data_IF_494286639462
#
_entry.id   IF_494286639462
#
_cell.length_a   1.000
_cell.length_b   1.000
_cell.length_c   1.000
_cell.angle_alpha   90.00
_cell.angle_beta   90.00
_cell.angle_gamma   90.00
#
_symmetry.space_group_name_H-M   'P 1'
#
loop_
_entity.id
_entity.type
_entity.pdbx_description
1 polymer ?
#
# COMPACT_ATOMS: atom_id res chain seq x y z
N UNK A 1 -3.96 -22.87 -7.94
CA UNK A 1 -3.03 -23.44 -6.77
C UNK A 1 -3.95 -24.04 -6.29
N UNK A 2 -5.24 -23.65 -5.51
CA UNK A 2 -6.42 -24.67 -4.75
C UNK A 2 -6.88 -25.93 -5.31
N UNK A 3 -7.27 -25.81 -6.63
CA UNK A 3 -7.83 -27.19 -7.38
C UNK A 3 -6.45 -28.41 -7.88
N UNK A 4 -5.68 -27.64 -8.03
CA UNK A 4 -3.87 -28.35 -7.97
C UNK A 4 -4.17 -29.41 -6.67
N UNK A 5 -4.23 -28.64 -5.80
CA UNK A 5 -3.67 -29.12 -4.02
C UNK A 5 -4.82 -30.24 -3.71
N UNK A 6 -5.88 -29.87 -4.38
CA UNK A 6 -7.26 -30.50 -4.44
C UNK A 6 -6.97 -31.72 -4.89
N UNK A 7 -6.82 -31.91 -5.89
CA UNK A 7 -6.53 -32.72 -6.75
C UNK A 7 -5.28 -33.40 -6.47
N UNK A 8 -4.31 -33.01 -5.92
CA UNK A 8 -2.80 -33.97 -5.16
C UNK A 8 -3.51 -34.29 -4.49
N UNK A 9 -4.11 -33.84 -3.13
CA UNK A 9 -4.81 -34.57 -2.15
C UNK A 9 -5.72 -35.84 -2.29
N UNK A 10 -6.56 -35.80 -3.11
CA UNK A 10 -7.15 -36.98 -3.68
C UNK A 10 -6.13 -38.07 -4.49
N UNK A 11 -5.33 -37.46 -5.30
CA UNK A 11 -4.29 -38.48 -5.65
C UNK A 11 -3.44 -39.51 -4.67
N UNK A 12 -3.18 -38.70 -3.69
CA UNK A 12 -2.36 -38.93 -2.65
C UNK A 12 -2.99 -39.73 -1.52
N UNK A 13 -4.21 -39.90 -1.38
CA UNK A 13 -4.98 -40.48 -0.72
C UNK A 13 -5.01 -42.06 -1.15
N UNK A 14 -5.03 -42.19 -2.70
CA UNK A 14 -5.43 -43.58 -3.53
C UNK A 14 -3.92 -44.34 -3.93
N UNK A 15 -2.95 -43.65 -3.30
CA UNK A 15 -1.58 -44.33 -3.65
C UNK A 15 -1.08 -45.37 -2.47
N UNK A 16 -0.66 -46.75 -2.93
CA UNK A 16 -0.43 -47.66 -2.21
C UNK A 16 1.03 -46.57 -0.98
N UNK A 17 1.39 -47.60 -0.62
CA UNK A 17 2.86 -47.16 0.52
C UNK A 17 4.04 -47.06 0.16
N UNK A 18 3.69 -47.78 -1.49
CA UNK A 18 5.08 -48.01 -1.69
C UNK A 18 5.84 -47.14 -2.52
N UNK A 19 4.74 -46.18 -3.15
CA UNK A 19 4.46 -44.68 -4.40
C UNK A 19 4.54 -43.72 -3.41
N UNK A 20 4.49 -43.86 -1.85
CA UNK A 20 4.18 -42.26 -1.59
C UNK A 20 5.51 -41.72 -1.43
N UNK A 21 6.54 -41.98 -1.54
CA UNK A 21 7.72 -41.16 -1.47
C UNK A 21 8.54 -40.34 -2.58
N UNK A 22 7.88 -41.14 -4.03
CA UNK A 22 8.09 -40.66 -5.52
C UNK A 22 7.19 -39.57 -5.17
N UNK A 23 6.32 -39.61 -4.83
CA UNK A 23 5.23 -38.61 -4.66
C UNK A 23 5.25 -37.41 -4.20
N UNK A 24 5.80 -37.62 -2.89
CA UNK A 24 6.17 -36.48 -1.83
C UNK A 24 7.29 -35.51 -2.71
N UNK A 25 8.24 -36.30 -3.07
CA UNK A 25 9.37 -36.03 -3.97
C UNK A 25 8.56 -35.09 -4.78
N UNK A 26 7.96 -35.19 -5.87
CA UNK A 26 7.29 -34.79 -7.02
C UNK A 26 6.61 -33.77 -6.59
N UNK A 27 5.83 -33.35 -5.51
CA UNK A 27 5.69 -32.21 -4.62
C UNK A 27 6.60 -31.28 -3.95
N UNK A 28 7.85 -31.55 -3.95
CA UNK A 28 8.97 -30.94 -2.87
C UNK A 28 9.74 -30.19 -4.17
N UNK A 29 9.85 -31.02 -5.44
CA UNK A 29 10.42 -30.65 -6.48
C UNK A 29 9.52 -29.65 -6.91
N UNK A 30 8.34 -29.73 -7.44
CA UNK A 30 6.82 -28.91 -7.77
C UNK A 30 7.00 -27.56 -7.26
N UNK A 31 7.58 -27.51 -5.50
CA UNK A 31 7.18 -26.23 -4.59
C UNK A 31 8.76 -25.41 -4.84
N UNK A 32 9.51 -26.36 -5.22
CA UNK A 32 11.31 -26.23 -5.11
C UNK A 32 10.85 -24.79 -6.66
N UNK A 33 10.47 -25.53 -7.40
CA UNK A 33 10.37 -25.36 -9.17
C UNK A 33 9.55 -23.32 -8.74
N UNK A 34 8.32 -24.04 -7.74
CA UNK A 34 8.15 -22.51 -7.58
C UNK A 34 8.38 -21.96 -6.78
N UNK A 35 9.34 -21.81 -5.71
CA UNK A 35 10.16 -21.26 -4.93
C UNK A 35 11.16 -20.31 -5.79
N UNK A 36 11.80 -20.98 -6.31
CA UNK A 36 12.56 -20.61 -7.48
C UNK A 36 12.50 -19.15 -8.34
N UNK A 37 11.33 -19.75 -9.14
CA UNK A 37 10.35 -18.37 -9.39
C UNK A 37 10.00 -17.37 -9.22
N UNK A 38 9.22 -18.04 -8.26
CA UNK A 38 9.05 -16.32 -7.47
C UNK A 38 10.18 -15.90 -6.56
N UNK A 39 11.74 -16.03 -6.31
CA UNK A 39 12.53 -15.56 -5.77
C UNK A 39 12.91 -14.74 -6.78
N UNK A 40 13.16 -15.13 -8.30
CA UNK A 40 13.77 -14.23 -9.44
C UNK A 40 12.65 -13.33 -10.13
N UNK A 41 11.74 -13.86 -9.83
CA UNK A 41 10.54 -12.94 -10.66
C UNK A 41 10.22 -11.85 -9.43
N UNK A 42 10.65 -12.31 -8.34
CA UNK A 42 9.64 -10.96 -6.87
C UNK A 42 10.77 -10.97 -6.12
N UNK A 43 11.38 -11.81 -5.03
CA UNK A 43 12.43 -11.48 -3.97
C UNK A 43 13.25 -10.91 -4.65
N UNK A 44 13.97 -11.26 -5.49
CA UNK A 44 15.36 -10.09 -5.87
C UNK A 44 14.53 -8.36 -6.15
N UNK A 45 13.73 -8.20 -6.23
CA UNK A 45 13.47 -6.51 -6.01
C UNK A 45 13.67 -5.96 -4.43
N UNK A 46 13.99 -6.74 -3.60
CA UNK A 46 14.27 -6.72 -2.47
C UNK A 46 15.50 -5.92 -1.60
N UNK A 47 16.66 -6.28 -3.04
CA UNK A 47 17.97 -6.27 -3.02
C UNK A 47 18.48 -4.78 -3.81
N UNK A 48 17.08 -4.45 -4.42
CA UNK A 48 17.23 -3.02 -4.63
C UNK A 48 17.83 -1.86 -4.16
N UNK A 49 18.22 -1.11 -4.74
CA UNK A 49 19.37 -0.01 -4.51
C UNK A 49 17.73 0.86 -3.31
N UNK A 50 17.73 1.32 -2.45
CA UNK A 50 16.80 1.99 -1.28
C UNK A 50 16.57 3.34 -2.16
N UNK A 51 15.07 3.73 -1.46
CA UNK A 51 14.77 5.10 -2.10
C UNK A 51 15.28 5.83 -2.23
N UNK A 52 15.70 5.79 -0.30
CA UNK A 52 16.66 7.51 -0.20
C UNK A 52 18.00 7.26 -0.87
N UNK A 53 18.67 6.59 -1.03
CA UNK A 53 19.91 6.71 -1.66
C UNK A 53 19.16 7.10 -3.43
N UNK A 54 18.35 6.71 -3.70
CA UNK A 54 18.23 7.10 -5.24
C UNK A 54 17.68 8.12 -5.17
N UNK A 55 17.19 8.97 -4.26
CA UNK A 55 17.03 10.13 -4.47
C UNK A 55 17.48 11.27 -3.57
N UNK A 56 18.41 10.32 -2.88
CA UNK A 56 19.79 11.17 -2.22
C UNK A 56 19.03 11.98 -1.10
N UNK A 57 17.79 11.37 -0.75
CA UNK A 57 16.88 11.66 0.66
C UNK A 57 17.77 11.65 2.07
N UNK A 58 17.87 12.64 3.11
CA UNK A 58 18.40 12.32 3.94
C UNK A 58 17.32 11.27 4.85
N UNK A 59 17.90 11.17 5.99
CA UNK A 59 17.02 9.79 6.72
C UNK A 59 16.78 10.09 8.15
N UNK A 60 17.51 11.66 8.58
CA UNK A 60 17.29 11.63 10.07
C UNK A 60 16.35 13.25 9.96
N UNK A 61 15.14 13.19 11.19
CA UNK A 61 14.47 14.32 11.18
C UNK A 61 14.19 14.23 12.92
N UNK A 62 14.06 15.51 13.46
CA UNK A 62 13.41 16.05 14.54
C UNK A 62 12.05 15.56 14.97
N UNK A 63 11.67 15.44 16.07
CA UNK A 63 10.16 15.43 16.55
C UNK A 63 9.48 16.53 16.11
N UNK A 64 10.15 17.73 16.49
CA UNK A 64 9.50 19.14 15.42
C UNK A 64 9.52 19.27 14.14
N UNK A 65 10.10 18.71 13.34
CA UNK A 65 10.18 18.24 11.81
C UNK A 65 8.56 17.26 11.39
N UNK A 66 8.70 16.61 12.24
CA UNK A 66 7.21 15.88 12.39
C UNK A 66 6.18 16.31 12.50
N UNK A 67 6.13 17.77 13.80
CA UNK A 67 4.91 18.24 13.98
C UNK A 67 4.82 19.06 13.05
N UNK A 68 5.69 20.02 12.46
CA UNK A 68 5.74 21.00 11.59
C UNK A 68 5.34 20.04 10.26
N UNK A 69 5.80 19.46 9.58
CA UNK A 69 5.24 18.54 8.68
C UNK A 69 3.77 17.81 8.56
N UNK A 70 3.26 17.95 9.92
CA UNK A 70 1.82 17.21 10.34
C UNK A 70 0.98 18.21 9.97
N UNK A 71 1.59 19.55 10.67
CA UNK A 71 0.79 20.80 10.88
C UNK A 71 0.18 20.97 8.75
N UNK A 72 1.64 20.59 8.30
CA UNK A 72 1.30 21.40 6.47
C UNK A 72 0.76 20.73 6.09
N UNK A 73 0.90 19.26 6.40
CA UNK A 73 -0.34 17.76 5.75
C UNK A 73 -2.05 17.91 6.10
N UNK A 74 -2.32 18.47 7.47
CA UNK A 74 -3.59 18.47 8.11
C UNK A 74 -3.97 20.41 6.94
N UNK A 75 -3.51 21.06 6.69
CA UNK A 75 -3.81 22.19 6.11
C UNK A 75 -4.01 22.19 4.32
N UNK A 76 -3.17 21.31 4.21
CA UNK A 76 -3.56 20.81 2.44
C UNK A 76 -4.34 19.90 2.71
N UNK A 77 -4.29 19.22 3.55
CA UNK A 77 -5.97 18.35 3.36
C UNK A 77 -7.07 18.57 3.67
N UNK A 78 -7.18 19.40 4.74
CA UNK A 78 -8.16 20.24 4.81
C UNK A 78 -8.96 21.06 3.38
N UNK A 79 -7.38 21.90 3.25
CA UNK A 79 -7.77 22.59 1.98
C UNK A 79 -8.40 21.41 0.40
N UNK A 80 -7.75 20.50 0.41
CA UNK A 80 -8.06 19.68 -1.19
C UNK A 80 -9.79 19.10 -0.41
N UNK A 81 -9.90 18.93 0.62
CA UNK A 81 -11.45 18.28 1.31
C UNK A 81 -11.98 19.51 1.05
N UNK A 82 -12.35 20.62 1.67
CA UNK A 82 -13.08 21.97 1.36
C UNK A 82 -13.18 22.28 -0.69
N UNK A 83 -12.29 21.91 -0.79
CA UNK A 83 -12.04 22.55 -2.31
C UNK A 83 -13.41 21.35 -3.21
N UNK A 84 -13.49 20.25 -2.70
CA UNK A 84 -14.18 18.97 -3.42
C UNK A 84 -15.25 18.96 -3.03
N UNK A 85 -15.45 19.28 -1.50
CA UNK A 85 -16.99 19.27 -0.56
C UNK A 85 -17.49 20.54 -0.64
N UNK A 86 -16.97 21.83 -0.20
CA UNK A 86 -17.60 23.24 -0.06
C UNK A 86 -18.12 23.03 1.20
N UNK A 87 -17.53 21.83 2.41
CA UNK A 87 -18.59 22.12 3.55
C UNK A 87 -17.39 21.03 3.92
N UNK A 88 -16.53 21.63 5.22
CA UNK A 88 -15.67 21.32 6.22
C UNK A 88 -16.38 19.81 7.19
N UNK A 89 -18.01 19.97 7.59
CA UNK A 89 -18.15 18.65 7.57
C UNK A 89 -18.68 17.42 7.18
N UNK A 90 -18.24 17.71 5.72
CA UNK A 90 -19.42 16.61 4.81
C UNK A 90 -17.72 15.89 4.05
N UNK A 91 -17.78 14.55 4.36
CA UNK A 91 -17.25 13.71 3.93
C UNK A 91 -16.92 13.82 2.31
N UNK A 92 -15.64 13.32 1.55
CA UNK A 92 -15.02 13.50 0.36
C UNK A 92 -15.95 12.27 -0.01
N UNK A 93 -16.54 12.30 -1.48
CA UNK A 93 -17.11 10.95 -1.50
C UNK A 93 -16.68 10.99 -3.31
N UNK A 94 -15.84 9.95 -3.60
CA UNK A 94 -15.05 9.70 -5.10
C UNK A 94 -16.86 9.17 -6.20
N UNK A 95 -16.91 10.75 -7.15
CA UNK A 95 -17.48 10.33 -7.43
C UNK A 95 -17.70 9.05 -8.86
N UNK A 96 -16.07 8.51 -8.95
CA UNK A 96 -15.96 8.00 -10.33
C UNK A 96 -16.27 6.59 -10.24
N UNK A 97 -16.49 5.79 -11.53
CA UNK A 97 -16.36 4.27 -11.33
C UNK A 97 -14.85 4.15 -11.18
N UNK A 98 -15.08 3.13 -10.47
CA UNK A 98 -13.56 2.10 -10.32
C UNK A 98 -12.72 2.21 -11.62
N UNK A 99 -13.47 2.00 -12.61
CA UNK A 99 -13.12 1.80 -14.00
C UNK A 99 -12.26 3.18 -14.46
N UNK A 100 -13.07 3.88 -14.26
CA UNK A 100 -12.20 5.23 -14.39
C UNK A 100 -11.26 5.51 -13.85
N UNK A 101 -11.44 5.40 -12.33
CA UNK A 101 -9.95 5.34 -11.02
C UNK A 101 -8.96 4.79 -12.05
N UNK A 102 -8.83 3.45 -12.39
CA UNK A 102 -8.04 2.69 -13.17
C UNK A 102 -7.56 3.31 -14.17
N UNK A 103 -8.16 4.07 -15.18
CA UNK A 103 -7.77 5.07 -16.22
C UNK A 103 -7.15 6.33 -15.45
N UNK A 104 -7.13 6.91 -14.70
CA UNK A 104 -7.13 8.03 -14.35
C UNK A 104 -5.91 7.84 -13.80
N UNK A 105 -5.39 6.95 -12.99
CA UNK A 105 -4.01 6.75 -12.51
C UNK A 105 -2.62 6.91 -13.08
N UNK A 106 -2.47 6.56 -14.66
CA UNK A 106 -1.42 6.83 -15.37
C UNK A 106 -1.34 7.86 -15.60
N UNK A 107 -2.26 9.48 -15.54
CA UNK A 107 -1.48 10.62 -15.62
C UNK A 107 -0.39 10.89 -14.58
N UNK A 108 -0.82 10.29 -13.13
CA UNK A 108 -0.23 10.73 -12.37
C UNK A 108 1.57 10.13 -12.16
N UNK A 109 1.35 8.89 -12.90
CA UNK A 109 2.99 8.26 -13.08
C UNK A 109 3.77 8.65 -14.40
N UNK A 110 2.83 9.33 -15.35
CA UNK A 110 3.24 10.14 -16.44
C UNK A 110 3.75 11.51 -15.95
N UNK A 111 3.61 12.28 -15.38
CA UNK A 111 4.22 13.34 -14.62
C UNK A 111 5.36 13.01 -13.60
N UNK A 112 4.76 11.98 -12.90
CA UNK A 112 6.09 12.16 -11.84
C UNK A 112 7.53 11.64 -12.40
N UNK A 113 7.47 10.86 -13.75
CA UNK A 113 8.26 10.04 -14.59
C UNK A 113 8.78 11.09 -15.31
N UNK A 114 8.46 12.41 -15.59
CA UNK A 114 9.00 13.33 -15.91
C UNK A 114 10.18 13.96 -15.13
N UNK A 115 9.86 14.31 -14.19
CA UNK A 115 11.13 14.35 -12.69
C UNK A 115 11.48 13.49 -12.56
N UNK A 116 11.55 12.24 -12.07
CA UNK A 116 11.61 11.23 -11.99
C UNK A 116 12.20 9.33 -13.02
N UNK A 117 12.49 9.88 -14.20
CA UNK A 117 12.61 8.51 -15.05
C UNK A 117 12.63 6.97 -14.60
N UNK A 118 13.13 6.78 -13.56
CA UNK A 118 13.01 5.78 -12.74
C UNK A 118 11.58 5.36 -12.16
N UNK A 119 10.67 6.05 -12.26
CA UNK A 119 8.99 5.59 -11.67
C UNK A 119 8.51 5.65 -13.18
N UNK A 120 8.74 5.43 -14.34
CA UNK A 120 8.12 5.02 -15.72
C UNK A 120 7.44 3.47 -15.18
N UNK A 121 6.41 3.87 -16.15
CA UNK A 121 4.99 3.15 -15.80
C UNK A 121 4.63 2.76 -17.04
N UNK A 122 5.61 1.94 -17.84
CA UNK A 122 5.32 0.99 -19.24
C UNK A 122 4.23 0.50 -19.97
N UNK A 123 4.26 -0.52 -18.82
CA UNK A 123 3.29 -1.55 -19.11
C UNK A 123 2.29 -1.80 -18.29
N UNK A 124 1.46 -0.74 -18.51
CA UNK A 124 -0.18 -1.12 -17.55
C UNK A 124 -0.66 -2.62 -17.75
N UNK A 125 -0.65 -3.18 -16.15
CA UNK A 125 -1.49 -4.65 -15.83
C UNK A 125 -2.25 -4.41 -14.41
N UNK A 126 -2.96 -2.74 -14.52
CA UNK A 126 -3.66 -2.79 -13.10
C UNK A 126 -5.29 -3.79 -13.15
N UNK A 127 -5.80 -4.56 -12.84
CA UNK A 127 -7.03 -5.48 -12.59
C UNK A 127 -7.77 -5.52 -10.86
N UNK A 128 -9.48 -5.87 -11.07
CA UNK A 128 -9.69 -5.58 -9.82
C UNK A 128 -9.35 -6.96 -9.57
N UNK A 129 -9.36 -7.36 -8.58
CA UNK A 129 -8.56 -8.69 -7.77
C UNK A 129 -10.18 -9.78 -7.79
N UNK A 130 -9.89 -11.07 -8.60
CA UNK A 130 -11.10 -11.85 -8.32
C UNK A 130 -11.01 -12.46 -6.63
N UNK A 131 -9.88 -12.13 -5.67
CA UNK A 131 -9.39 -12.49 -4.77
C UNK A 131 -10.15 -11.13 -3.67
N UNK A 132 -10.90 -10.44 -3.94
CA UNK A 132 -10.95 -9.28 -3.03
C UNK A 132 -11.56 -9.30 -1.51
N UNK A 133 -12.38 -10.99 -1.87
CA UNK A 133 -12.75 -11.10 -0.67
C UNK A 133 -12.19 -11.88 0.28
N UNK A 134 -11.30 -12.57 -0.13
CA UNK A 134 -10.27 -12.63 1.07
C UNK A 134 -9.18 -12.02 1.56
N UNK A 135 -8.16 -10.63 0.35
CA UNK A 135 -7.66 -9.90 0.62
C UNK A 135 -8.30 -9.22 1.49
N UNK A 136 -9.73 -8.38 1.79
CA UNK A 136 -10.19 -7.93 2.43
C UNK A 136 -10.38 -8.62 4.02
N UNK A 137 -10.43 -9.60 3.99
CA UNK A 137 -10.39 -10.68 5.39
C UNK A 137 -8.57 -10.91 5.45
N UNK A 138 -8.06 -10.83 4.88
CA UNK A 138 -6.47 -10.55 5.21
C UNK A 138 -5.74 -9.54 5.84
N UNK A 139 -6.45 -8.25 5.56
CA UNK A 139 -6.40 -6.61 6.13
C UNK A 139 -5.90 -6.41 4.92
N UNK A 140 -5.58 -6.72 2.85
CA UNK A 140 -4.76 -6.10 2.14
C UNK A 140 -5.69 -5.53 1.33
N UNK A 141 -4.83 -4.23 0.55
CA UNK A 141 -5.71 -3.17 -0.40
C UNK A 141 -5.29 -4.06 -1.17
N UNK A 142 -4.24 -5.08 -1.59
CA UNK A 142 -4.36 -5.38 -3.22
C UNK A 142 -3.00 -6.18 -2.99
N UNK A 143 -2.10 -6.89 -3.89
CA UNK A 143 -1.03 -7.43 -4.29
C UNK A 143 -0.43 -7.50 -5.68
N UNK A 144 1.06 -7.52 -5.72
CA UNK A 144 1.67 -7.92 -6.93
C UNK A 144 1.68 -9.11 -7.49
N UNK A 145 1.03 -10.19 -8.52
CA UNK A 145 1.24 -11.49 -8.91
C UNK A 145 2.73 -11.38 -9.12
N UNK A 146 3.10 -12.04 -9.02
CA UNK A 146 5.20 -11.87 -9.10
C UNK A 146 4.84 -12.73 -10.66
N UNK A 147 3.90 -13.46 -11.02
CA UNK A 147 4.25 -14.48 -12.26
C UNK A 147 3.62 -13.71 -13.60
N UNK A 148 2.96 -13.03 -13.32
CA UNK A 148 2.25 -12.32 -14.33
C UNK A 148 2.82 -10.75 -14.45
N UNK A 149 3.03 -10.23 -13.30
CA UNK A 149 3.49 -8.55 -13.12
C UNK A 149 2.15 -7.92 -13.04
N UNK A 150 1.19 -8.59 -12.83
CA UNK A 150 -0.22 -8.02 -12.76
C UNK A 150 -0.28 -7.42 -11.19
N UNK A 151 -0.42 -5.88 -11.14
CA UNK A 151 -1.43 -5.29 -9.79
C UNK A 151 -2.68 -5.46 -10.19
N UNK A 152 -3.06 -6.27 -8.86
CA UNK A 152 -4.72 -6.57 -8.40
C UNK A 152 -4.91 -6.05 -7.12
N UNK A 153 -5.62 -4.96 -7.44
CA UNK A 153 -6.65 -4.20 -6.38
C UNK A 153 -7.79 -4.55 -5.36
N UNK A 154 -7.75 -4.74 -4.11
CA UNK A 154 -9.02 -4.95 -3.88
C UNK A 154 -10.54 -4.15 -4.19
N UNK A 155 -11.37 -4.49 -4.61
CA UNK A 155 -12.10 -3.45 -5.29
C UNK A 155 -13.48 -3.38 -4.53
N UNK A 156 -12.77 -3.61 -3.13
CA UNK A 156 -14.19 -3.36 -2.02
C UNK A 156 -13.57 -2.25 -1.08
N UNK A 157 -12.63 -1.91 -1.59
CA UNK A 157 -11.74 -0.90 -0.45
C UNK A 157 -13.06 0.50 -0.36
N UNK A 158 -12.91 1.27 0.64
CA UNK A 158 -13.48 2.88 0.76
C UNK A 158 -13.04 3.23 -0.69
N UNK A 159 -13.95 4.04 -1.29
CA UNK A 159 -13.61 4.93 -2.92
C UNK A 159 -12.35 6.13 -2.55
N UNK A 160 -12.63 6.31 -1.29
CA UNK A 160 -12.19 8.19 -1.29
C UNK A 160 -10.68 7.74 -1.60
N UNK A 161 -10.21 6.41 -0.54
CA UNK A 161 -8.92 5.82 -0.76
C UNK A 161 -8.73 4.93 -1.99
N UNK A 162 -9.44 4.71 -2.63
CA UNK A 162 -9.20 3.77 -3.54
C UNK A 162 -8.24 4.19 -4.51
N UNK A 163 -8.18 5.54 -5.03
CA UNK A 163 -6.92 6.13 -6.06
C UNK A 163 -5.37 5.28 -5.63
N UNK A 164 -5.28 5.58 -4.08
CA UNK A 164 -3.97 5.79 -3.57
C UNK A 164 -3.11 4.45 -3.39
N UNK A 165 -4.27 3.84 -2.66
CA UNK A 165 -4.07 2.08 -3.18
C UNK A 165 -3.90 1.33 -4.60
N UNK A 166 -4.62 2.09 -5.85
CA UNK A 166 -3.65 1.34 -6.99
C UNK A 166 -2.42 2.18 -7.30
N UNK A 167 -2.63 3.64 -6.95
CA UNK A 167 -0.89 3.91 -6.91
C UNK A 167 0.21 3.10 -6.74
N UNK A 168 -0.01 2.87 -5.08
CA UNK A 168 0.25 2.18 -4.68
C UNK A 168 1.03 0.61 -5.58
N UNK A 169 -0.51 -0.41 -5.41
CA UNK A 169 -0.14 -1.55 -6.44
C UNK A 169 0.95 -1.29 -7.78
N UNK A 170 1.23 -0.24 -8.15
CA UNK A 170 1.51 0.20 -9.33
C UNK A 170 3.17 0.33 -9.01
N UNK A 171 3.42 1.00 -7.99
CA UNK A 171 4.76 0.90 -7.52
C UNK A 171 5.29 -0.38 -7.39
N UNK A 172 4.66 -1.45 -6.82
CA UNK A 172 4.92 -2.84 -6.73
C UNK A 172 5.25 -3.45 -8.19
N UNK A 173 4.41 -3.01 -9.18
CA UNK A 173 4.95 -3.55 -10.51
C UNK A 173 6.30 -3.26 -11.06
N UNK A 174 6.05 -1.82 -10.81
CA UNK A 174 7.54 -1.60 -11.53
C UNK A 174 8.92 -1.15 -10.74
N UNK A 175 8.72 -2.74 -9.83
CA UNK A 175 9.81 -3.35 -8.90
C UNK A 175 10.12 -2.66 -7.79
N UNK A 176 8.89 -2.01 -7.06
CA UNK A 176 9.37 -1.72 -5.15
C UNK A 176 8.84 -2.78 -4.28
N UNK A 177 9.31 -3.36 -3.96
CA UNK A 177 9.35 -4.52 -3.09
C UNK A 177 9.03 -3.66 -1.50
N UNK A 178 9.29 -3.09 -1.25
CA UNK A 178 9.10 -2.59 0.36
C UNK A 178 7.79 -1.60 0.51
N UNK A 179 7.21 -1.44 1.30
CA UNK A 179 5.72 -1.09 1.40
C UNK A 179 5.92 0.43 1.60
N UNK A 180 7.11 0.80 2.74
CA UNK A 180 7.46 2.16 2.54
C UNK A 180 7.49 2.55 1.12
N UNK A 181 8.33 2.48 0.55
CA UNK A 181 8.92 2.79 -0.89
C UNK A 181 7.20 3.37 -1.48
N UNK A 182 6.72 1.91 -1.24
CA UNK A 182 5.16 1.87 -2.49
C UNK A 182 4.58 2.87 -2.07
N UNK A 183 4.12 2.98 -0.54
CA UNK A 183 3.23 4.14 -0.50
C UNK A 183 3.88 5.35 -0.50
N UNK A 184 5.07 5.67 -0.81
CA UNK A 184 5.79 6.91 -0.88
C UNK A 184 5.34 7.16 -2.34
N UNK A 185 5.88 6.47 -3.00
CA UNK A 185 6.10 6.24 -4.68
C UNK A 185 4.42 7.05 -4.62
N UNK A 186 3.20 6.40 -4.50
CA UNK A 186 1.95 6.15 -4.80
C UNK A 186 1.72 7.13 -4.19
N UNK A 187 1.85 7.58 -3.41
CA UNK A 187 1.93 8.90 -2.71
C UNK A 187 2.22 10.19 -3.97
N UNK A 188 3.31 10.02 -4.22
CA UNK A 188 3.78 11.15 -5.10
C UNK A 188 3.09 10.58 -6.57
N UNK A 189 2.69 10.21 -6.60
CA UNK A 189 2.11 9.42 -8.16
C UNK A 189 0.46 10.14 -8.11
N UNK A 190 -0.01 10.26 -6.63
CA UNK A 190 -1.35 10.25 -6.71
C UNK A 190 -1.51 12.03 -6.36
N UNK A 191 -0.17 12.49 -5.68
CA UNK A 191 -0.30 14.21 -5.40
C UNK A 191 -0.08 14.98 -6.72
N UNK A 192 0.61 14.00 -8.15
CA UNK A 192 0.79 15.02 -9.18
C UNK A 192 0.14 14.55 -10.20
N UNK A 193 -0.81 13.69 -9.62
CA UNK A 193 -2.38 14.22 -10.46
C UNK A 193 -3.09 15.09 -10.95
N UNK A 194 -3.70 15.60 -11.34
CA UNK A 194 -4.46 16.52 -11.88
C UNK A 194 -5.52 16.64 -11.31
N UNK A 195 -6.31 15.58 -10.73
CA UNK A 195 -7.46 15.62 -10.01
C UNK A 195 -7.42 15.47 -8.71
N UNK A 196 -8.73 16.21 -7.96
CA UNK A 196 -8.65 16.57 -6.70
C UNK A 196 -8.77 15.19 -5.72
N UNK A 197 -9.57 13.96 -6.00
CA UNK A 197 -9.81 13.37 -5.61
C UNK A 197 -8.61 11.83 -5.54
N UNK A 198 -7.84 12.03 -6.40
CA UNK A 198 -6.36 11.25 -6.38
C UNK A 198 -5.55 12.27 -5.33
N UNK A 199 -5.79 13.86 -5.26
CA UNK A 199 -4.64 14.00 -4.29
C UNK A 199 -5.78 14.24 -3.06
N UNK A 200 -6.82 13.95 -2.67
CA UNK A 200 -7.08 13.93 -1.41
C UNK A 200 -6.90 12.48 -0.65
N UNK A 201 -7.25 11.32 -1.72
CA UNK A 201 -6.45 10.22 -1.41
C UNK A 201 -5.34 9.90 -0.98
N UNK A 202 -3.91 10.93 -1.24
CA UNK A 202 -2.56 10.91 -1.06
C UNK A 202 -2.28 11.24 0.43
N UNK A 203 -3.01 12.81 0.40
CA UNK A 203 -2.76 13.52 1.37
C UNK A 203 -3.81 12.81 2.92
N UNK A 204 -5.19 12.45 2.43
CA UNK A 204 -5.32 11.63 3.48
C UNK A 204 -4.98 10.66 4.18
N UNK A 205 -3.92 9.51 3.54
CA UNK A 205 -3.54 8.19 3.87
C UNK A 205 -2.01 8.84 4.62
N UNK A 206 -0.89 9.69 4.03
CA UNK A 206 -0.43 10.25 4.43
C UNK A 206 -0.35 11.14 5.75
N UNK A 207 -1.48 11.81 6.18
CA UNK A 207 -2.20 12.33 7.06
C UNK A 207 -2.21 10.90 7.91
N UNK A 208 -2.83 10.01 7.94
CA UNK A 208 -3.47 9.24 8.63
C UNK A 208 -1.68 7.99 9.81
N UNK A 209 -0.99 8.58 8.26
CA UNK A 209 0.31 7.54 9.22
C UNK A 209 1.08 8.99 9.98
N UNK A 210 1.22 9.90 9.58
CA UNK A 210 1.96 11.14 10.28
C UNK A 210 1.04 11.10 11.77
N UNK A 211 -0.02 11.60 11.77
CA UNK A 211 -0.59 11.32 12.88
C UNK A 211 -0.85 10.15 14.06
N UNK A 212 -0.41 9.47 13.62
CA UNK A 212 -0.43 7.35 14.40
C UNK A 212 1.08 7.63 14.77
N UNK A 213 2.18 8.11 14.09
CA UNK A 213 3.50 8.58 14.28
C UNK A 213 3.38 9.93 15.99
N UNK A 214 2.41 10.81 15.70
CA UNK A 214 2.82 12.04 16.59
C UNK A 214 2.29 11.30 17.66
N UNK A 215 1.19 10.50 17.44
CA UNK A 215 0.04 9.56 18.86
C UNK A 215 1.42 9.33 19.59
N UNK A 216 2.04 8.32 18.97
CA UNK A 216 3.11 7.53 19.46
C UNK A 216 4.17 8.13 20.55
N UNK A 217 4.51 9.76 19.68
CA UNK A 217 5.57 10.74 20.56
C UNK A 217 5.14 11.16 21.19
N UNK A 218 3.89 11.76 21.17
CA UNK A 218 3.05 12.92 22.03
C UNK A 218 1.95 12.56 21.50
N UNK A 219 1.05 12.06 23.06
CA UNK A 219 -0.45 11.82 23.02
C UNK A 219 -1.04 13.54 22.99
N UNK A 220 -0.17 14.54 23.87
CA UNK A 220 -1.13 15.97 23.82
C UNK A 220 -0.62 16.66 22.46
N UNK A 221 -0.08 16.36 21.82
CA UNK A 221 0.13 16.83 20.70
C UNK A 221 -0.64 16.13 19.70
N UNK A 222 -0.74 15.31 19.73
CA UNK A 222 -1.97 14.49 18.86
C UNK A 222 -3.16 14.98 18.83
N UNK A 223 -3.48 15.27 20.32
CA UNK A 223 -5.10 15.75 20.67
C UNK A 223 -5.12 16.70 19.59
N UNK A 224 -3.82 17.93 20.16
CA UNK A 224 -3.94 19.65 19.87
C UNK A 224 -4.40 19.26 18.10
N UNK A 225 -3.27 18.54 17.70
CA UNK A 225 -3.50 18.62 15.93
C UNK A 225 -4.96 18.04 15.23
N UNK A 226 -5.22 17.06 16.14
CA UNK A 226 -7.23 16.67 15.65
C UNK A 226 -7.98 17.51 15.65
N UNK A 227 -7.76 18.28 16.67
CA UNK A 227 -8.66 19.29 16.53
C UNK A 227 -9.00 20.24 15.50
N UNK A 228 -7.95 20.94 14.84
CA UNK A 228 -7.62 21.14 13.74
C UNK A 228 -8.17 20.87 12.40
N UNK A 229 -8.25 19.33 12.03
CA UNK A 229 -8.45 18.30 11.07
C UNK A 229 -10.25 18.57 10.38
N UNK A 230 -10.65 18.99 9.70
CA UNK A 230 -11.67 19.16 9.27
C UNK A 230 -13.11 18.06 9.80
N UNK A 231 -14.07 17.94 10.25
CA UNK A 231 -14.46 16.62 10.18
C UNK A 231 -14.85 16.09 9.58
N UNK A 232 -15.03 15.97 8.16
CA UNK A 232 -15.19 15.60 6.92
C UNK A 232 -14.46 14.68 6.68
N UNK A 233 -13.14 14.69 7.09
CA UNK A 233 -12.16 13.27 7.31
C UNK A 233 -11.90 12.72 7.82
N UNK A 234 -12.29 13.40 9.03
CA UNK A 234 -12.03 12.03 10.25
C UNK A 234 -13.65 11.20 10.00
N UNK A 235 -14.65 11.82 9.69
CA UNK A 235 -15.26 10.87 8.79
C UNK A 235 -15.21 9.47 7.96
N UNK A 236 -14.15 10.23 6.88
CA UNK A 236 -13.90 9.57 6.10
C UNK A 236 -13.29 8.19 6.65
N UNK A 237 -12.30 8.72 7.54
CA UNK A 237 -11.35 7.56 8.72
C UNK A 237 -12.22 6.58 9.10
N UNK A 238 -13.24 7.11 9.87
CA UNK A 238 -14.68 6.32 10.39
C UNK A 238 -14.85 5.22 9.22
N UNK A 239 -14.87 5.79 7.90
CA UNK A 239 -15.79 4.87 7.25
C UNK A 239 -14.62 3.49 7.05
N UNK A 240 -13.42 3.89 6.54
CA UNK A 240 -12.41 3.09 6.75
C UNK A 240 -12.52 2.21 8.26
N UNK A 241 -12.33 2.90 9.50
CA UNK A 241 -12.23 1.97 10.28
C UNK A 241 -13.53 0.98 10.47
N UNK A 242 -14.83 1.41 10.33
CA UNK A 242 -16.01 0.38 10.28
C UNK A 242 -15.58 -0.31 9.29
N UNK A 243 -15.51 -0.27 8.37
CA UNK A 243 -15.28 -0.93 6.82
C UNK A 243 -14.15 -2.21 7.37
N UNK A 244 -13.13 -2.17 8.06
CA UNK A 244 -12.09 -2.59 8.57
C UNK A 244 -12.24 -3.87 9.34
N UNK A 245 -13.22 -3.37 10.58
CA UNK A 245 -14.18 -3.65 12.02
C UNK A 245 -14.83 -5.15 11.62
N UNK A 246 -15.71 -4.75 10.04
CA UNK A 246 -16.52 -5.99 9.87
C UNK A 246 -15.68 -7.26 9.07
N UNK A 247 -14.57 -7.41 9.15
CA UNK A 247 -13.60 -7.90 8.41
C UNK A 247 -12.40 -8.59 9.64
N UNK A 248 -12.47 -7.97 10.93
CA UNK A 248 -11.63 -8.26 11.94
C UNK A 248 -11.89 -10.17 12.69
N UNK A 249 -10.82 -10.56 12.13
CA UNK A 249 -11.38 -11.93 12.69
C UNK A 249 -9.92 -12.75 12.76
N UNK A 250 -9.89 -13.97 13.45
CA UNK A 250 -8.79 -14.61 13.94
C UNK A 250 -8.21 -15.15 12.60
N UNK A 251 -9.02 -15.60 11.27
CA UNK A 251 -7.94 -15.32 9.96
C UNK A 251 -7.01 -13.86 9.73
N UNK A 252 -7.38 -12.63 9.88
CA UNK A 252 -6.82 -11.48 9.77
C UNK A 252 -5.90 -11.71 10.78
N UNK A 253 -5.64 -11.86 12.22
CA UNK A 253 -5.22 -11.40 13.20
C UNK A 253 -3.71 -13.13 12.78
N UNK A 254 -3.80 -14.13 12.41
CA UNK A 254 -3.50 -15.28 11.64
C UNK A 254 -2.21 -14.68 10.56
N UNK A 255 -2.65 -14.00 9.38
CA UNK A 255 -2.40 -13.81 8.28
C UNK A 255 -1.06 -12.62 8.50
N UNK A 256 -1.93 -11.78 9.49
CA UNK A 256 -0.94 -10.63 9.62
C UNK A 256 0.48 -11.17 10.60
N UNK A 257 0.57 -11.98 11.41
CA UNK A 257 1.59 -12.97 11.82
C UNK A 257 2.18 -13.55 10.97
N UNK A 258 1.83 -14.13 10.44
CA UNK A 258 2.45 -14.68 9.12
C UNK A 258 3.18 -13.80 8.31
N UNK A 259 2.49 -12.85 7.37
CA UNK A 259 3.01 -11.99 6.77
C UNK A 259 4.31 -11.04 7.21
N UNK A 260 3.74 -10.84 8.65
CA UNK A 260 5.05 -10.24 9.31
C UNK A 260 6.28 -10.93 9.23
N UNK A 261 6.34 -12.70 9.56
CA UNK A 261 7.40 -13.28 9.50
C UNK A 261 7.74 -13.09 8.00
N UNK A 262 7.28 -13.61 6.90
CA UNK A 262 7.62 -13.59 5.63
C UNK A 262 7.84 -12.24 5.21
N UNK A 263 8.12 -11.05 5.48
CA UNK A 263 8.54 -9.93 5.18
C UNK A 263 9.90 -9.73 6.02
N UNK A 264 10.11 -10.28 7.14
CA UNK A 264 11.46 -10.32 7.85
C UNK A 264 12.73 -11.45 7.12
N UNK A 265 11.87 -11.94 6.84
CA UNK A 265 12.66 -13.36 5.83
C UNK A 265 13.26 -12.57 4.52
N UNK A 266 12.21 -12.34 3.97
CA UNK A 266 12.71 -11.31 2.72
C UNK A 266 13.86 -10.07 2.68
N UNK A 267 14.35 -9.98 4.16
CA UNK A 267 14.59 -8.41 4.11
C UNK A 267 14.66 -7.39 4.64
N UNK A 268 12.87 -7.34 4.88
CA UNK A 268 12.26 -6.55 5.39
C UNK A 268 12.31 -6.75 6.95
N UNK A 269 13.73 -6.27 7.30
CA UNK A 269 14.12 -6.91 9.14
C UNK A 269 12.75 -5.94 9.89
N UNK A 270 12.17 -4.43 9.71
CA UNK A 270 10.93 -3.93 10.47
C UNK A 270 9.95 -4.97 10.24
N UNK A 271 9.50 -5.45 9.35
CA UNK A 271 8.25 -6.34 8.92
C UNK A 271 6.97 -5.10 8.55
N UNK A 272 5.99 -5.58 9.39
CA UNK A 272 5.05 -4.27 9.59
C UNK A 272 5.27 -3.05 10.13
N UNK A 273 6.04 -3.09 10.67
CA UNK A 273 6.36 -1.67 11.38
C UNK A 273 7.20 -0.49 10.38
N UNK A 274 7.07 -1.26 9.20
CA UNK A 274 7.76 -0.29 7.58
C UNK A 274 6.72 1.20 7.74
N UNK A 275 5.98 1.43 8.77
CA UNK A 275 4.78 2.78 8.79
C UNK A 275 5.55 3.76 8.86
N UNK A 276 6.79 3.69 10.09
CA UNK A 276 7.37 5.06 10.27
C UNK A 276 8.63 5.36 8.92
N UNK A 277 8.99 4.42 8.68
CA UNK A 277 9.59 4.70 7.26
C UNK A 277 9.35 5.80 6.12
N UNK A 278 8.10 5.17 5.98
CA UNK A 278 7.14 6.25 5.09
C UNK A 278 7.14 7.22 5.49
N UNK A 279 6.68 7.78 6.86
CA UNK A 279 6.81 8.99 7.64
C UNK A 279 7.94 9.41 7.20
N UNK A 280 8.97 9.17 7.34
CA UNK A 280 10.65 9.18 7.12
C UNK A 280 11.40 10.01 5.89
N UNK A 281 10.75 9.45 4.57
CA UNK A 281 10.61 9.07 3.34
C UNK A 281 9.84 10.93 3.07
N UNK A 282 8.96 10.73 3.89
CA UNK A 282 7.63 11.45 3.55
C UNK A 282 8.39 13.15 3.72
N UNK A 283 8.83 13.54 5.58
CA UNK A 283 9.40 14.24 6.09
C UNK A 283 10.50 14.97 5.42
N UNK A 284 12.12 13.97 5.35
CA UNK A 284 12.71 14.25 4.73
C UNK A 284 12.99 14.60 3.18
N UNK A 285 12.29 14.47 2.50
CA UNK A 285 11.62 14.47 1.15
C UNK A 285 11.07 16.34 0.75
N UNK A 286 10.03 16.66 2.33
CA UNK A 286 9.32 17.84 2.47
C UNK A 286 10.39 18.61 2.88
N UNK A 287 11.63 18.41 3.18
CA UNK A 287 11.97 19.62 3.75
C UNK A 287 12.42 20.57 2.88
N UNK A 288 12.70 21.66 3.77
CA UNK A 288 12.54 22.91 2.65
C UNK A 288 11.65 22.84 1.07
N UNK A 289 10.49 22.29 1.03
CA UNK A 289 9.65 21.94 -0.03
C UNK A 289 8.07 22.56 0.55
N UNK A 290 7.16 22.90 -0.23
CA UNK A 290 6.38 22.91 -0.32
C UNK A 290 5.15 22.05 -0.71
N UNK A 291 4.07 21.23 -0.46
CA UNK A 291 3.50 20.76 -0.48
C UNK A 291 2.24 21.02 -1.76
N UNK A 292 2.47 20.31 -3.09
CA UNK A 292 1.76 20.59 -3.93
C UNK A 292 0.05 21.01 -3.93
#
# INVERSE_FOLDING_TARGET
>A
LIVYLLILIWKLRRTCRKQWKDKVLNILSGFSVFYFFFHVLWATNYYRVPLFEKMQIQREYTNEDLYAFTEKLIAKTNEVQFAITHNTNQKVRNPYSQDSIFKMTQNGYDILAKQYPFFRYEIPSRKKSLFSLPLTYMGFGGYLNPFTNESQVNYKLPMYSFPNVICHEMAHQIGYASESECNFIGFMACIKNDDLYFQYAAYSMALRYCLENVMMKNEVRFKALKTTINPGIIENYKESELFWEQYDTFIDKGFHAFYNQFLKMNQQKDGLESYSKFVDLLINYYKGKELR
#
